data_IF_715574462498
#
_entry.id   IF_715574462498
#
_cell.length_a   1.000
_cell.length_b   1.000
_cell.length_c   1.000
_cell.angle_alpha   90.00
_cell.angle_beta   90.00
_cell.angle_gamma   90.00
#
_symmetry.space_group_name_H-M   'P 1'
#
loop_
_entity.id
_entity.type
_entity.pdbx_description
1 polymer ?
#
# COMPACT_ATOMS: atom_id res chain seq x y z
N UNK A 1 11.29 -20.42 -19.17
CA UNK A 1 10.61 -21.76 -19.90
C UNK A 1 9.01 -21.07 -19.82
N UNK A 2 8.69 -20.90 -20.75
CA UNK A 2 7.27 -20.43 -21.34
C UNK A 2 6.25 -21.82 -21.06
N UNK A 3 5.04 -21.20 -20.77
CA UNK A 3 3.94 -22.39 -20.40
C UNK A 3 3.65 -22.80 -21.77
N UNK A 4 3.26 -23.90 -20.98
CA UNK A 4 2.38 -25.55 -22.20
C UNK A 4 1.26 -24.69 -22.34
N UNK A 5 0.33 -25.10 -23.66
CA UNK A 5 -0.87 -24.61 -23.94
C UNK A 5 -1.98 -25.30 -22.78
N UNK A 6 -1.71 -26.41 -22.23
CA UNK A 6 -2.56 -26.84 -21.44
C UNK A 6 -2.00 -26.09 -20.04
N UNK A 7 -1.00 -25.83 -19.68
CA UNK A 7 -0.90 -25.18 -18.28
C UNK A 7 -1.80 -23.76 -18.57
N UNK A 8 -1.74 -22.95 -19.71
CA UNK A 8 -2.20 -21.79 -19.74
C UNK A 8 -3.59 -22.31 -19.74
N UNK A 9 -4.62 -23.21 -20.26
CA UNK A 9 -5.91 -23.36 -19.76
C UNK A 9 -6.08 -23.87 -19.05
N UNK A 10 -5.76 -24.62 -17.82
CA UNK A 10 -6.14 -24.76 -16.47
C UNK A 10 -5.44 -23.36 -15.59
N UNK A 11 -4.79 -22.54 -15.80
CA UNK A 11 -4.36 -21.42 -15.36
C UNK A 11 -5.88 -20.30 -15.58
N UNK A 12 -6.02 -20.34 -16.69
CA UNK A 12 -7.25 -19.27 -17.36
C UNK A 12 -9.18 -19.54 -16.95
N UNK A 13 -8.40 -21.08 -16.90
CA UNK A 13 -9.73 -21.72 -16.08
C UNK A 13 -9.62 -21.85 -14.31
N UNK A 14 -8.44 -21.48 -13.91
CA UNK A 14 -8.53 -21.62 -12.25
C UNK A 14 -9.11 -19.74 -11.89
N UNK A 15 -8.16 -18.44 -13.20
CA UNK A 15 -8.65 -17.37 -13.04
C UNK A 15 -10.07 -17.02 -13.33
N UNK A 16 -11.22 -17.36 -13.96
CA UNK A 16 -11.97 -17.54 -14.41
C UNK A 16 -13.22 -17.07 -13.05
N UNK A 17 -13.24 -15.88 -13.15
CA UNK A 17 -14.20 -15.10 -11.32
C UNK A 17 -13.45 -14.49 -10.58
N UNK A 18 -11.93 -14.78 -10.43
CA UNK A 18 -11.69 -13.86 -9.80
C UNK A 18 -11.33 -12.67 -10.41
N UNK A 19 -11.67 -11.42 -9.58
CA UNK A 19 -11.78 -9.88 -10.08
C UNK A 19 -10.00 -10.26 -10.14
N UNK A 20 -9.93 -9.40 -11.53
CA UNK A 20 -8.36 -8.85 -11.76
C UNK A 20 -7.67 -8.08 -10.79
N UNK A 21 -8.15 -7.26 -10.54
CA UNK A 21 -7.71 -6.57 -9.12
C UNK A 21 -8.12 -6.73 -7.63
N UNK A 22 -7.32 -7.03 -6.60
CA UNK A 22 -7.94 -7.03 -5.62
C UNK A 22 -8.02 -5.50 -4.95
N UNK A 23 -9.25 -5.55 -4.60
CA UNK A 23 -9.63 -4.22 -3.78
C UNK A 23 -8.96 -4.48 -2.48
N UNK A 24 -8.49 -4.92 -2.13
CA UNK A 24 -8.14 -5.27 -0.47
C UNK A 24 -6.18 -4.78 -0.70
N UNK A 25 -5.65 -5.49 -1.53
CA UNK A 25 -4.21 -5.23 -1.58
C UNK A 25 -4.15 -3.51 -2.24
N UNK A 26 -4.90 -2.58 -3.37
CA UNK A 26 -5.10 -2.21 -3.87
C UNK A 26 -4.60 -0.99 -2.86
N UNK A 27 -5.96 -1.01 -1.58
CA UNK A 27 -6.11 0.12 -0.50
C UNK A 27 -5.61 -0.13 0.87
N UNK A 28 -4.57 -1.59 0.77
CA UNK A 28 -4.26 -2.02 2.12
C UNK A 28 -3.28 -3.19 1.86
N UNK A 29 -1.99 -2.62 0.61
CA UNK A 29 -1.38 -3.66 0.32
C UNK A 29 -0.68 -3.80 1.82
N UNK A 30 0.45 -3.47 2.06
CA UNK A 30 0.81 -3.50 3.36
C UNK A 30 0.21 -4.28 4.63
N UNK A 31 -1.13 -4.70 5.27
CA UNK A 31 -1.68 -5.33 5.24
C UNK A 31 -2.03 -6.85 5.27
N UNK A 32 -3.04 -6.80 3.85
CA UNK A 32 -3.73 -7.50 2.75
C UNK A 32 -2.21 -8.36 2.63
N UNK A 33 -1.37 -8.31 2.14
CA UNK A 33 -0.60 -8.72 1.58
C UNK A 33 0.31 -10.26 2.27
N UNK A 34 0.55 -9.80 3.87
CA UNK A 34 1.52 -10.27 4.43
C UNK A 34 0.19 -11.57 4.95
N UNK A 35 -1.11 -10.54 5.33
CA UNK A 35 -2.45 -11.55 5.47
C UNK A 35 -2.26 -12.95 4.21
N UNK A 36 -2.15 -12.79 3.04
CA UNK A 36 -2.13 -14.00 2.33
C UNK A 36 -0.63 -14.66 2.10
N UNK A 37 0.73 -13.78 2.96
CA UNK A 37 1.45 -14.99 2.91
C UNK A 37 2.65 -13.84 1.96
N UNK A 38 2.43 -12.54 1.72
CA UNK A 38 2.95 -11.88 1.03
C UNK A 38 4.06 -10.90 2.03
N UNK A 39 4.88 -11.54 2.59
CA UNK A 39 5.38 -10.91 3.83
C UNK A 39 6.06 -9.31 2.94
N UNK A 40 6.89 -9.86 1.85
CA UNK A 40 7.70 -8.23 1.28
C UNK A 40 6.48 -7.15 0.86
N UNK A 41 5.14 -7.17 1.28
CA UNK A 41 4.58 -5.91 1.20
C UNK A 41 4.56 -5.22 2.22
N UNK A 42 5.05 -5.87 3.19
CA UNK A 42 5.39 -4.24 4.52
C UNK A 42 6.21 -3.46 4.08
N UNK A 43 6.90 -3.59 3.20
CA UNK A 43 7.76 -2.72 2.24
C UNK A 43 7.04 -1.20 1.73
N UNK A 44 5.44 -1.98 1.28
CA UNK A 44 4.45 -0.72 1.19
C UNK A 44 4.57 0.35 2.22
N UNK A 45 4.84 0.02 3.46
CA UNK A 45 5.09 0.81 4.66
C UNK A 45 5.62 2.15 4.60
N UNK A 46 7.15 1.62 3.98
CA UNK A 46 7.93 2.34 4.31
C UNK A 46 7.90 2.70 3.11
N UNK A 47 7.46 2.33 1.82
CA UNK A 47 7.13 3.49 0.66
C UNK A 47 6.18 4.31 0.68
N UNK A 48 5.13 4.00 1.68
CA UNK A 48 3.52 5.02 2.23
C UNK A 48 4.27 6.39 3.12
N UNK A 49 5.55 5.69 3.85
CA UNK A 49 6.27 7.04 4.64
C UNK A 49 6.86 7.79 4.09
N UNK A 50 8.01 7.15 2.78
CA UNK A 50 8.60 8.24 1.98
C UNK A 50 7.98 8.81 1.52
N UNK A 51 6.99 8.57 0.60
CA UNK A 51 5.76 9.32 -0.33
C UNK A 51 5.42 10.18 0.67
N UNK A 52 4.98 10.45 1.92
CA UNK A 52 4.18 11.33 2.35
C UNK A 52 4.89 12.11 3.36
N UNK A 53 6.39 11.96 3.18
CA UNK A 53 7.77 13.23 3.55
C UNK A 53 7.65 13.97 2.55
N UNK A 54 7.85 13.15 1.23
CA UNK A 54 8.11 14.12 0.00
C UNK A 54 7.16 15.14 -0.01
N UNK A 55 5.72 14.46 -0.39
CA UNK A 55 4.38 15.59 -0.42
C UNK A 55 4.69 16.55 0.33
N UNK A 56 4.72 16.04 2.25
CA UNK A 56 4.86 17.08 2.64
C UNK A 56 5.82 18.43 2.84
N UNK A 57 7.06 17.64 2.29
CA UNK A 57 8.44 18.63 2.01
C UNK A 57 8.04 19.38 0.52
N UNK A 58 7.32 19.07 -0.26
CA UNK A 58 6.47 19.51 -1.63
C UNK A 58 5.65 21.15 -1.30
N UNK A 59 5.09 20.74 -0.24
CA UNK A 59 3.72 21.33 0.50
C UNK A 59 4.08 22.30 1.32
N UNK A 60 5.19 22.18 2.10
CA UNK A 60 5.67 23.21 3.26
C UNK A 60 6.93 24.32 2.63
N UNK A 61 7.68 23.69 1.75
CA UNK A 61 8.84 23.81 1.53
C UNK A 61 9.36 23.64 -0.27
N UNK A 62 8.43 24.36 -0.50
CA UNK A 62 8.39 24.03 -2.41
C UNK A 62 9.46 24.47 -3.09
N UNK A 63 10.28 23.67 -3.48
CA UNK A 63 11.79 23.51 -4.51
C UNK A 63 11.13 22.55 -5.43
N UNK A 64 11.85 22.90 -6.97
CA UNK A 64 12.02 22.41 -7.76
C UNK A 64 11.60 21.13 -7.70
N UNK A 65 13.04 20.67 -6.99
CA UNK A 65 13.30 18.85 -6.60
C UNK A 65 11.99 18.92 -5.54
N UNK A 66 12.28 19.29 -4.64
CA UNK A 66 10.57 18.52 -3.59
C UNK A 66 9.35 18.38 -4.04
N UNK A 67 8.81 18.88 -5.39
CA UNK A 67 7.96 18.87 -6.20
C UNK A 67 8.08 17.47 -7.25
N UNK A 68 9.14 17.83 -7.92
CA UNK A 68 9.23 16.35 -8.56
C UNK A 68 9.25 15.50 -8.13
N UNK A 69 9.89 15.27 -6.68
CA UNK A 69 10.19 13.82 -5.95
C UNK A 69 8.92 13.34 -5.90
N UNK A 70 7.85 14.38 -5.66
CA UNK A 70 6.68 14.17 -5.12
C UNK A 70 5.80 13.60 -5.81
N UNK A 71 5.82 13.95 -7.53
CA UNK A 71 5.42 13.89 -8.23
C UNK A 71 5.51 12.07 -9.03
N UNK A 72 7.31 11.97 -8.93
CA UNK A 72 7.46 10.96 -9.06
C UNK A 72 7.43 9.42 -8.21
N UNK A 73 7.35 10.19 -6.97
CA UNK A 73 7.45 9.36 -6.30
C UNK A 73 5.77 8.53 -6.19
N UNK A 74 5.13 9.95 -6.20
CA UNK A 74 3.12 9.40 -5.93
C UNK A 74 3.28 8.84 -7.01
N UNK A 75 3.65 8.86 -8.18
CA UNK A 75 2.82 7.69 -9.71
C UNK A 75 3.86 7.07 -9.19
N UNK A 76 5.14 6.45 -8.90
CA UNK A 76 5.05 5.03 -8.93
C UNK A 76 4.98 4.06 -7.54
N UNK A 77 4.16 4.55 -6.67
CA UNK A 77 3.72 4.08 -5.55
C UNK A 77 2.58 3.73 -6.05
N UNK A 78 1.83 4.89 -6.57
CA UNK A 78 0.30 3.94 -6.74
C UNK A 78 0.40 3.18 -8.54
N UNK A 79 1.58 2.98 -9.18
CA UNK A 79 1.95 2.20 -10.20
C UNK A 79 2.09 0.80 -9.63
N UNK A 80 3.12 0.80 -8.81
CA UNK A 80 3.54 -0.37 -7.99
C UNK A 80 2.36 -1.07 -6.91
N UNK A 81 1.52 -0.32 -6.29
CA UNK A 81 0.06 -0.82 -6.13
C UNK A 81 -0.63 -1.30 -6.85
N UNK A 82 -0.59 -0.73 -7.77
CA UNK A 82 -1.93 -1.33 -8.93
C UNK A 82 -0.83 -2.57 -9.69
N UNK A 83 0.13 -2.58 -9.73
CA UNK A 83 0.71 -3.93 -10.29
C UNK A 83 0.88 -4.68 -9.28
N UNK A 84 0.81 -4.55 -7.90
CA UNK A 84 0.58 -5.08 -7.01
C UNK A 84 -0.70 -5.89 -6.74
N UNK A 85 -1.65 -5.31 -6.69
CA UNK A 85 -3.30 -5.20 -6.67
C UNK A 85 -3.42 -6.53 -7.42
N UNK A 86 -2.92 -6.34 -8.99
CA UNK A 86 -3.08 -7.30 -9.85
C UNK A 86 -2.20 -8.75 -9.88
N UNK A 87 -1.05 -8.41 -9.65
CA UNK A 87 -0.15 -9.87 -9.84
C UNK A 87 -0.52 -10.42 -8.47
N UNK A 88 -0.85 -10.12 -7.19
CA UNK A 88 -0.85 -10.79 -6.02
C UNK A 88 -2.36 -11.47 -5.61
N UNK A 89 -2.95 -11.20 -6.49
CA UNK A 89 -4.66 -12.10 -6.66
C UNK A 89 -4.15 -13.37 -6.96
N UNK A 90 -3.69 -13.68 -7.98
CA UNK A 90 -3.50 -15.35 -8.41
C UNK A 90 -2.49 -15.67 -7.46
N UNK A 91 -1.77 -15.09 -6.99
CA UNK A 91 -0.87 -15.75 -6.29
C UNK A 91 -1.45 -16.11 -4.43
N UNK A 92 -2.15 -15.24 -4.16
CA UNK A 92 -2.86 -15.37 -2.67
C UNK A 92 -3.94 -16.26 -2.83
N UNK A 93 -4.95 -16.59 -4.12
CA UNK A 93 -5.69 -17.30 -4.77
C UNK A 93 -5.62 -18.96 -4.75
N UNK A 94 -4.25 -19.16 -5.58
CA UNK A 94 -3.43 -20.40 -5.32
C UNK A 94 -3.18 -20.85 -3.75
N UNK A 95 -2.38 -19.88 -3.50
CA UNK A 95 -1.96 -20.12 -1.94
C UNK A 95 -3.21 -20.78 -0.98
N UNK A 96 -4.67 -19.99 -0.94
CA UNK A 96 -5.66 -20.21 -0.26
C UNK A 96 -6.07 -21.67 -0.39
N UNK A 97 -5.95 -21.98 -1.88
CA UNK A 97 -6.25 -23.42 -2.28
C UNK A 97 -5.42 -24.56 -2.22
N UNK A 98 -4.25 -24.39 -2.07
CA UNK A 98 -3.18 -25.12 -1.36
C UNK A 98 -3.35 -25.26 0.20
N UNK A 99 -4.02 -24.52 0.92
CA UNK A 99 -4.21 -24.78 1.94
C UNK A 99 -6.03 -25.71 1.79
N UNK A 100 -6.67 -25.69 1.27
CA UNK A 100 -7.60 -26.59 1.19
C UNK A 100 -8.78 -25.62 1.05
N UNK A 101 -8.64 -24.24 1.30
CA UNK A 101 -9.38 -23.13 1.38
C UNK A 101 -10.50 -23.36 0.21
N UNK A 102 -12.09 -23.58 0.02
CA UNK A 102 -12.73 -23.87 -0.91
C UNK A 102 -13.45 -21.67 -1.62
N UNK A 103 -12.65 -21.67 -2.82
CA UNK A 103 -13.09 -20.56 -3.55
C UNK A 103 -14.37 -19.45 -3.48
N UNK A 104 -15.39 -20.15 -2.92
CA UNK A 104 -16.21 -19.13 -2.55
C UNK A 104 -16.27 -19.02 -0.77
N UNK A 105 -15.55 -19.83 0.09
CA UNK A 105 -15.25 -18.97 0.76
C UNK A 105 -14.25 -17.51 1.02
N UNK A 106 -12.90 -18.20 -0.27
CA UNK A 106 -11.51 -16.90 -0.62
C UNK A 106 -12.67 -15.84 -0.74
N UNK A 107 -13.57 -15.95 -2.12
CA UNK A 107 -13.81 -15.15 -2.62
C UNK A 107 -15.00 -14.22 -1.45
N UNK A 108 -15.81 -14.78 -0.40
CA UNK A 108 -16.47 -13.83 0.38
C UNK A 108 -15.20 -13.12 1.63
N UNK A 109 -14.17 -14.11 1.58
CA UNK A 109 -13.54 -13.48 2.32
C UNK A 109 -12.68 -11.82 1.74
N UNK A 110 -12.42 -12.57 0.46
CA UNK A 110 -12.14 -10.95 -0.59
C UNK A 110 -12.47 -10.12 -0.34
N UNK A 111 -13.98 -10.10 -0.66
CA UNK A 111 -15.09 -8.77 -0.43
C UNK A 111 -15.29 -8.38 0.55
N UNK A 112 -14.91 -8.88 1.82
CA UNK A 112 -15.03 -8.66 3.33
C UNK A 112 -13.24 -7.48 3.37
N UNK A 113 -12.57 -8.46 3.17
CA UNK A 113 -11.07 -7.47 2.84
C UNK A 113 -11.11 -6.52 2.08
N UNK A 114 -11.97 -6.13 0.94
CA UNK A 114 -12.39 -5.08 0.32
C UNK A 114 -12.67 -3.93 0.91
N UNK A 115 -14.03 -4.24 1.95
CA UNK A 115 -14.40 -3.26 2.65
C UNK A 115 -13.69 -2.62 3.69
N UNK A 116 -12.92 -3.76 4.29
CA UNK A 116 -12.03 -3.12 5.40
C UNK A 116 -11.22 -2.48 5.32
N UNK A 117 -10.35 -3.03 3.66
CA UNK A 117 -9.45 -2.13 3.43
C UNK A 117 -9.88 -0.72 2.94
N UNK A 118 -10.77 -0.29 2.09
CA UNK A 118 -10.78 0.73 2.31
C UNK A 118 -11.62 1.87 3.03
N UNK A 119 -12.00 0.86 3.79
CA UNK A 119 -12.74 1.67 5.62
C UNK A 119 -10.67 2.51 5.96
N UNK A 120 -9.76 1.73 6.10
CA UNK A 120 -9.20 1.75 6.87
C UNK A 120 -7.89 2.92 5.90
N UNK A 121 -8.20 2.46 4.99
CA UNK A 121 -7.25 3.61 3.65
C UNK A 121 -7.86 4.94 3.87
N UNK A 122 -9.29 5.32 4.21
CA UNK A 122 -9.59 6.19 4.31
C UNK A 122 -9.31 7.20 5.58
N UNK A 123 -9.16 6.38 6.60
CA UNK A 123 -8.87 6.33 7.99
C UNK A 123 -6.98 6.88 8.26
N UNK A 124 -6.56 6.12 7.53
CA UNK A 124 -5.09 6.08 7.57
C UNK A 124 -5.24 7.72 6.92
N UNK A 125 -5.21 8.32 5.92
CA UNK A 125 -5.48 9.47 5.25
C UNK A 125 -5.58 9.96 5.90
N UNK A 126 -6.89 10.41 6.63
CA UNK A 126 -7.40 11.59 7.39
C UNK A 126 -5.88 11.47 8.51
N UNK A 127 -5.88 10.39 9.23
CA UNK A 127 -4.84 10.87 10.78
C UNK A 127 -3.41 10.88 9.82
N UNK A 128 -2.68 10.86 8.91
CA UNK A 128 -1.56 11.43 8.65
C UNK A 128 -1.79 12.85 7.85
N UNK A 129 -3.28 12.82 7.22
CA UNK A 129 -3.17 14.54 6.90
C UNK A 129 -3.32 14.84 8.10
N UNK A 130 -3.90 14.80 9.46
CA UNK A 130 -4.37 15.73 10.28
C UNK A 130 -3.06 15.50 11.04
N UNK A 131 -2.17 14.13 11.14
CA UNK A 131 -0.92 14.19 11.35
C UNK A 131 0.10 15.79 10.91
N UNK A 132 0.06 15.55 9.97
CA UNK A 132 0.87 16.82 8.45
C UNK A 132 0.63 18.01 9.12
N UNK A 133 -0.67 18.23 9.11
CA UNK A 133 -1.24 19.49 9.00
C UNK A 133 -1.04 20.20 10.42
N UNK A 134 -1.00 19.11 11.65
CA UNK A 134 -1.44 19.84 12.97
C UNK A 134 -0.39 19.35 14.07
N UNK A 135 -0.07 18.47 13.86
CA UNK A 135 1.04 17.51 14.77
C UNK A 135 2.85 18.00 15.06
N UNK A 136 2.74 17.69 13.53
CA UNK A 136 4.10 17.62 12.55
C UNK A 136 4.93 18.65 12.71
N UNK A 137 3.80 20.13 12.97
CA UNK A 137 4.86 21.40 13.08
C UNK A 137 4.63 21.72 14.23
N UNK A 138 3.90 21.85 15.21
CA UNK A 138 4.29 21.87 16.55
C UNK A 138 5.32 20.73 17.24
N UNK A 139 5.28 19.87 16.43
CA UNK A 139 6.70 18.82 17.00
C UNK A 139 8.29 19.43 16.61
N UNK A 140 7.80 20.23 15.20
CA UNK A 140 8.93 20.52 14.74
C UNK A 140 9.59 21.45 15.22
N UNK A 141 8.69 22.67 15.74
CA UNK A 141 9.08 24.09 16.76
C UNK A 141 9.13 23.61 17.92
N UNK A 142 8.57 22.50 18.72
CA UNK A 142 8.95 21.97 19.85
C UNK A 142 10.48 21.43 19.87
N UNK A 143 10.99 21.09 18.83
CA UNK A 143 12.36 20.32 18.89
C UNK A 143 13.01 21.29 18.49
N UNK A 144 12.74 22.82 17.61
CA UNK A 144 13.66 23.94 17.88
C UNK A 144 14.14 24.46 18.56
N UNK A 145 13.21 24.85 19.10
CA UNK A 145 13.10 25.40 20.66
C UNK A 145 13.89 24.67 21.83
N UNK A 146 14.01 23.00 21.99
CA UNK A 146 14.84 22.62 22.72
C UNK A 146 16.40 22.37 22.20
N UNK A 147 16.16 22.24 20.99
CA UNK A 147 17.40 22.58 20.71
C UNK A 147 18.54 24.00 20.93
N UNK A 148 17.52 24.90 20.57
CA UNK A 148 18.16 26.36 21.22
C UNK A 148 18.84 26.72 22.24
N UNK A 149 17.54 26.18 23.23
CA UNK A 149 17.75 26.06 24.76
C UNK A 149 19.15 25.46 25.32
N UNK A 150 19.39 23.73 24.58
CA UNK A 150 20.59 23.18 24.79
C UNK A 150 21.74 23.57 24.18
N UNK A 151 21.63 24.16 22.77
CA UNK A 151 23.45 25.11 22.43
C UNK A 151 23.41 26.28 23.01
N UNK A 152 22.56 26.71 23.88
CA UNK A 152 22.72 27.83 24.54
C UNK A 152 23.78 27.83 26.37
N UNK A 153 24.21 26.49 26.40
CA UNK A 153 24.79 25.79 27.65
C UNK A 153 26.05 25.51 27.19
#
# INVERSE_FOLDING_TARGET
MALTDEQIAEEEKFLRGLPRVNVGALFLAPVWGPAHGIWAAFLFFVAWLFADNVIYAAVTEPTALSVVLAVVMTAALVGATVVFAIVSQPLAAHRAENLGESREHYLRRQRVWAVVSVVAAVIVVALATWYNLEFRPLADAAAEAAAQAGGAA
#
